data_IF_496324744582
#
_entry.id   IF_496324744582
#
_cell.length_a   1.000
_cell.length_b   1.000
_cell.length_c   1.000
_cell.angle_alpha   90.00
_cell.angle_beta   90.00
_cell.angle_gamma   90.00
#
_symmetry.space_group_name_H-M   'P 1'
#
loop_
_entity.id
_entity.type
_entity.pdbx_description
1 polymer ?
#
# COMPACT_ATOMS: atom_id res chain seq x y z
N UNK A 1 -16.62 -12.80 20.50
CA UNK A 1 -18.48 -13.33 19.75
C UNK A 1 -18.02 -13.98 18.11
N UNK A 2 -18.23 -15.39 18.33
CA UNK A 2 -18.48 -16.06 17.39
C UNK A 2 -19.59 -16.09 16.40
N UNK A 3 -19.56 -16.17 14.78
CA UNK A 3 -20.62 -15.72 14.04
C UNK A 3 -20.53 -16.93 13.02
N UNK A 4 -21.80 -17.93 13.32
CA UNK A 4 -21.57 -18.87 11.97
C UNK A 4 -22.75 -18.61 10.52
N UNK A 5 -21.70 -18.41 9.70
CA UNK A 5 -22.93 -18.71 8.49
C UNK A 5 -23.25 -19.24 7.55
N UNK A 6 -23.95 -19.73 7.06
CA UNK A 6 -24.32 -21.03 6.10
C UNK A 6 -24.00 -20.51 4.62
N UNK A 7 -23.37 -21.58 4.12
CA UNK A 7 -22.63 -20.81 2.94
C UNK A 7 -22.51 -22.07 1.64
N UNK A 8 -23.27 -21.96 0.47
CA UNK A 8 -23.18 -23.17 -0.16
C UNK A 8 -21.05 -23.66 -0.23
N UNK A 9 -20.99 -24.94 -0.36
CA UNK A 9 -19.70 -25.55 -0.56
C UNK A 9 -19.17 -24.69 -1.87
N UNK A 10 -19.44 -24.65 -2.65
CA UNK A 10 -19.04 -23.87 -4.03
C UNK A 10 -18.60 -22.52 -3.95
N UNK A 11 -19.45 -21.44 -2.71
CA UNK A 11 -19.38 -20.20 -2.86
C UNK A 11 -18.05 -20.64 -1.53
N UNK A 12 -18.27 -21.61 -0.49
CA UNK A 12 -16.56 -21.88 0.02
C UNK A 12 -15.58 -21.96 -0.34
N UNK A 13 -15.86 -22.37 -1.74
CA UNK A 13 -13.99 -22.56 -2.36
C UNK A 13 -14.26 -21.56 -3.21
N UNK A 14 -14.96 -21.03 -3.59
CA UNK A 14 -14.37 -19.45 -4.46
C UNK A 14 -13.84 -18.73 -2.92
N UNK A 15 -14.80 -18.45 -1.91
CA UNK A 15 -14.21 -17.31 -1.20
C UNK A 15 -12.60 -17.40 -0.15
N UNK A 16 -12.75 -19.37 -0.27
CA UNK A 16 -11.09 -19.98 0.30
C UNK A 16 -10.36 -19.45 -0.94
N UNK A 17 -10.44 -19.32 -2.21
CA UNK A 17 -9.60 -18.77 -3.43
C UNK A 17 -9.25 -17.59 -3.67
N UNK A 18 -10.77 -16.73 -2.64
CA UNK A 18 -10.46 -14.72 -2.75
C UNK A 18 -9.19 -14.44 -2.52
N UNK A 19 -8.17 -15.09 -2.76
CA UNK A 19 -7.25 -13.72 -1.98
C UNK A 19 -7.38 -12.99 -2.81
N UNK A 20 -7.36 -11.30 -2.91
CA UNK A 20 -7.25 -10.43 -3.37
C UNK A 20 -5.95 -10.02 -4.02
N UNK A 21 -4.66 -10.89 -3.59
CA UNK A 21 -3.20 -10.79 -3.55
C UNK A 21 -2.78 -12.18 -3.84
N UNK A 22 -2.72 -13.00 -4.95
CA UNK A 22 -1.40 -14.19 -4.66
C UNK A 22 -0.42 -13.79 -4.31
N UNK A 23 0.35 -14.56 -3.41
CA UNK A 23 1.61 -14.48 -3.14
C UNK A 23 2.16 -14.55 -4.26
N UNK A 24 2.97 -13.66 -4.26
CA UNK A 24 4.20 -13.35 -5.40
C UNK A 24 5.36 -13.55 -4.86
N UNK A 25 6.44 -13.98 -5.71
CA UNK A 25 7.77 -14.59 -5.34
C UNK A 25 8.60 -13.24 -5.69
N UNK A 26 9.87 -13.24 -4.67
CA UNK A 26 10.43 -11.74 -4.43
C UNK A 26 10.99 -11.32 -6.40
N UNK A 27 10.99 -12.33 -7.29
CA UNK A 27 11.62 -12.06 -8.60
C UNK A 27 10.86 -11.64 -9.03
N UNK A 28 9.36 -12.17 -9.27
CA UNK A 28 8.05 -11.46 -9.92
C UNK A 28 7.93 -9.88 -9.47
N UNK A 29 8.28 -9.39 -8.36
CA UNK A 29 7.92 -8.05 -7.85
C UNK A 29 8.71 -7.03 -8.44
N UNK A 30 10.22 -7.60 -8.21
CA UNK A 30 11.45 -7.05 -9.37
C UNK A 30 11.37 -6.29 -10.41
N UNK A 31 10.77 -7.72 -11.44
CA UNK A 31 10.71 -7.62 -12.96
C UNK A 31 9.24 -6.57 -12.67
N UNK A 32 8.41 -6.65 -11.94
CA UNK A 32 7.44 -5.75 -11.95
C UNK A 32 7.77 -4.35 -11.79
N UNK A 33 8.52 -4.25 -10.70
CA UNK A 33 8.98 -2.45 -10.38
C UNK A 33 10.05 -2.58 -11.59
N UNK A 34 10.57 -3.25 -12.41
CA UNK A 34 11.70 -2.94 -13.25
C UNK A 34 10.87 -2.55 -14.39
N UNK A 35 9.96 -2.73 -14.98
CA UNK A 35 8.66 -2.54 -15.86
C UNK A 35 8.03 -1.23 -15.34
N UNK A 36 7.46 -1.14 -14.31
CA UNK A 36 7.31 0.28 -14.03
C UNK A 36 8.54 1.33 -13.91
N UNK A 37 9.58 1.49 -13.25
CA UNK A 37 10.38 2.45 -14.05
C UNK A 37 10.58 2.56 -15.12
N UNK A 38 10.52 1.61 -15.91
CA UNK A 38 10.85 2.18 -17.30
C UNK A 38 9.55 2.47 -18.25
N UNK A 39 8.20 2.21 -17.88
CA UNK A 39 7.19 3.07 -18.04
C UNK A 39 7.68 4.12 -17.41
N UNK A 40 7.55 4.30 -16.21
CA UNK A 40 7.27 5.92 -15.68
C UNK A 40 8.90 6.64 -15.91
N UNK A 41 9.02 7.58 -16.77
CA UNK A 41 10.08 8.20 -16.47
C UNK A 41 10.08 9.21 -15.54
N UNK A 42 9.70 8.93 -14.07
CA UNK A 42 9.67 9.37 -13.16
C UNK A 42 11.09 10.05 -12.38
N UNK A 43 12.02 10.92 -13.09
CA UNK A 43 12.96 11.60 -12.62
C UNK A 43 12.64 12.46 -11.26
N UNK A 44 12.87 11.89 -9.81
CA UNK A 44 12.80 12.91 -8.47
C UNK A 44 13.88 13.61 -8.80
N UNK A 45 13.41 15.03 -8.57
CA UNK A 45 14.58 16.02 -8.24
C UNK A 45 15.52 15.74 -7.49
N UNK A 46 16.66 16.07 -7.48
CA UNK A 46 18.03 16.47 -6.26
C UNK A 46 17.25 16.25 -5.07
N UNK A 47 16.41 17.72 -5.12
CA UNK A 47 15.99 17.99 -3.44
C UNK A 47 14.96 16.97 -2.92
N UNK A 48 14.04 16.82 -4.11
CA UNK A 48 13.06 15.47 -3.80
C UNK A 48 13.44 14.15 -2.72
N UNK A 49 14.47 13.93 -3.75
CA UNK A 49 15.43 12.74 -2.82
C UNK A 49 15.83 12.82 -1.99
N UNK A 50 16.53 13.91 -1.20
CA UNK A 50 17.16 14.61 0.09
C UNK A 50 15.86 14.49 1.18
N UNK A 51 14.88 15.36 0.57
CA UNK A 51 13.63 15.47 1.62
C UNK A 51 13.23 13.73 2.00
N UNK A 52 12.81 12.96 1.05
CA UNK A 52 12.59 11.74 1.25
C UNK A 52 13.43 10.91 1.83
N UNK A 53 14.80 10.80 2.28
CA UNK A 53 15.59 10.39 2.87
C UNK A 53 15.51 10.54 3.87
N UNK A 54 15.90 12.03 4.19
CA UNK A 54 15.28 12.72 5.42
C UNK A 54 14.05 12.62 5.98
N UNK A 55 13.11 12.63 5.61
CA UNK A 55 11.33 11.61 6.23
C UNK A 55 11.48 9.94 6.48
N UNK A 56 12.44 9.40 5.96
CA UNK A 56 12.68 7.91 6.04
C UNK A 56 12.79 7.89 7.64
N UNK A 57 13.74 8.84 8.26
CA UNK A 57 14.65 8.60 9.09
C UNK A 57 13.79 9.07 10.60
N UNK A 58 12.61 9.84 10.01
CA UNK A 58 11.70 10.57 11.38
C UNK A 58 10.79 9.17 11.59
N UNK A 59 10.49 8.88 13.04
CA UNK A 59 9.31 8.29 13.29
C UNK A 59 8.06 9.15 13.08
N UNK A 60 7.14 8.63 12.34
CA UNK A 60 6.05 8.88 11.36
C UNK A 60 5.18 9.30 12.70
N UNK A 61 4.10 10.51 12.37
CA UNK A 61 3.89 11.31 13.30
C UNK A 61 2.27 10.33 13.02
N UNK A 62 1.50 10.80 14.08
CA UNK A 62 -0.11 10.21 13.53
C UNK A 62 -0.89 11.09 12.78
N UNK A 63 -1.89 10.69 12.03
CA UNK A 63 -2.51 11.07 11.09
C UNK A 63 -3.34 12.55 11.57
N UNK A 64 -3.96 12.63 12.74
CA UNK A 64 -4.16 13.32 13.96
C UNK A 64 -3.37 14.47 13.91
N UNK A 65 -2.15 14.42 13.98
CA UNK A 65 -1.24 15.27 14.47
C UNK A 65 -1.03 16.01 13.17
N UNK A 66 -0.65 15.14 11.96
CA UNK A 66 -0.27 15.87 10.63
C UNK A 66 -1.21 16.37 10.45
N UNK A 67 -2.61 16.60 9.76
CA UNK A 67 -3.99 17.07 10.00
C UNK A 67 -4.07 18.12 10.67
N UNK A 68 -4.03 18.46 11.94
CA UNK A 68 -3.70 19.64 12.50
C UNK A 68 -2.37 20.58 12.01
N UNK A 69 -1.14 20.15 11.86
CA UNK A 69 -0.33 20.62 11.29
C UNK A 69 -0.14 21.80 10.11
N UNK A 70 -1.15 20.64 8.90
CA UNK A 70 -1.66 20.68 7.67
C UNK A 70 -2.57 21.84 7.68
N UNK A 71 -3.20 21.72 8.30
CA UNK A 71 -4.61 22.62 8.36
C UNK A 71 -5.69 22.21 7.70
N UNK A 72 -5.47 21.30 7.11
CA UNK A 72 -6.42 20.42 6.35
C UNK A 72 -7.53 19.93 6.96
N UNK A 73 -9.06 20.32 6.54
CA UNK A 73 -10.58 19.61 6.88
C UNK A 73 -10.68 18.55 6.10
N UNK A 74 -10.74 17.37 6.51
CA UNK A 74 -11.20 16.94 5.88
C UNK A 74 -12.09 16.17 6.63
N UNK A 75 -13.41 15.63 5.58
CA UNK A 75 -14.87 15.35 6.25
C UNK A 75 -14.70 13.55 5.92
N UNK A 76 -14.58 13.23 7.16
CA UNK A 76 -14.43 11.77 7.30
C UNK A 76 -16.43 10.97 7.32
#
# INVERSE_FOLDING_TARGET
MQTTIQVQKETLDKLKNFKEYNRESYNEVIIKLMKYKELNELHLTKQTKEDIIEARKEKGVSLSHAIKELGVKIDL
#
